data_IF_673823687629
#
_entry.id   IF_673823687629
#
_cell.length_a   1.000
_cell.length_b   1.000
_cell.length_c   1.000
_cell.angle_alpha   90.00
_cell.angle_beta   90.00
_cell.angle_gamma   90.00
#
_symmetry.space_group_name_H-M   'P 1'
#
loop_
_entity.id
_entity.type
_entity.pdbx_description
1 polymer ?
#
# COMPACT_ATOMS: atom_id res chain seq x y z
N UNK A 1 -33.71 -8.04 -11.95
CA UNK A 1 -33.45 -6.63 -12.32
C UNK A 1 -31.94 -6.92 -12.76
N UNK A 2 -31.36 -6.01 -13.53
CA UNK A 2 -30.28 -5.51 -14.23
C UNK A 2 -29.77 -4.57 -13.59
N UNK A 3 -28.37 -5.15 -12.79
CA UNK A 3 -27.06 -4.47 -12.15
C UNK A 3 -27.47 -3.40 -12.94
N UNK A 4 -27.30 -2.41 -11.70
CA UNK A 4 -27.16 -1.08 -11.88
C UNK A 4 -25.63 -1.38 -11.79
N UNK A 5 -25.17 -0.26 -13.03
CA UNK A 5 -24.00 0.26 -13.16
C UNK A 5 -22.94 1.13 -12.08
N UNK A 6 -21.90 -0.11 -11.33
CA UNK A 6 -20.87 0.60 -10.59
C UNK A 6 -20.89 2.21 -10.46
N UNK A 7 -20.86 2.25 -9.23
CA UNK A 7 -20.86 3.83 -8.85
C UNK A 7 -19.31 3.88 -9.22
N UNK A 8 -18.81 5.49 -9.34
CA UNK A 8 -17.39 5.67 -9.42
C UNK A 8 -16.93 5.39 -8.13
N UNK A 9 -16.95 5.78 -7.18
CA UNK A 9 -16.49 4.80 -6.13
C UNK A 9 -16.29 3.31 -5.90
N UNK A 10 -17.14 2.83 -6.29
CA UNK A 10 -17.65 1.59 -5.92
C UNK A 10 -16.34 0.60 -7.18
N UNK A 11 -15.90 1.62 -8.80
CA UNK A 11 -15.55 1.36 -9.41
C UNK A 11 -14.02 1.43 -9.15
N UNK A 12 -13.47 2.58 -7.32
CA UNK A 12 -12.28 3.01 -7.45
C UNK A 12 -11.71 1.16 -6.47
N UNK A 13 -13.10 1.08 -5.35
CA UNK A 13 -12.86 0.41 -4.43
C UNK A 13 -13.24 -1.12 -4.58
N UNK A 14 -13.54 -1.79 -5.91
CA UNK A 14 -14.19 -2.56 -6.24
C UNK A 14 -14.91 -3.65 -5.19
N UNK A 15 -16.02 -2.57 -4.72
CA UNK A 15 -16.48 -2.85 -3.42
C UNK A 15 -18.04 -1.77 -3.63
N UNK A 16 -19.20 -2.76 -3.00
CA UNK A 16 -20.18 -2.55 -2.69
C UNK A 16 -20.95 -1.78 -2.32
N UNK A 17 -20.95 -0.77 -1.44
CA UNK A 17 -21.32 -0.63 0.21
C UNK A 17 -22.78 -0.95 0.41
N UNK A 18 -22.82 -1.53 1.26
CA UNK A 18 -24.15 -1.52 1.85
C UNK A 18 -24.83 -0.65 3.19
N UNK A 19 -23.79 0.11 3.95
CA UNK A 19 -23.79 1.08 4.39
C UNK A 19 -23.69 2.18 3.66
N UNK A 20 -24.46 2.92 3.06
CA UNK A 20 -23.77 4.33 2.38
C UNK A 20 -23.62 5.66 3.47
N UNK A 21 -23.89 5.15 4.48
CA UNK A 21 -23.41 6.45 5.29
C UNK A 21 -21.80 6.25 5.78
N UNK A 22 -21.67 4.86 6.17
CA UNK A 22 -19.91 4.67 6.05
C UNK A 22 -19.37 5.45 4.68
N UNK A 23 -19.88 5.12 3.78
CA UNK A 23 -19.08 5.47 2.70
C UNK A 23 -19.30 7.11 2.47
N UNK A 24 -20.17 7.90 2.86
CA UNK A 24 -20.41 9.24 2.92
C UNK A 24 -19.33 9.97 4.01
N UNK A 25 -19.90 9.21 5.23
CA UNK A 25 -18.43 9.70 6.18
C UNK A 25 -17.11 9.47 5.42
N UNK A 26 -16.32 8.18 5.46
CA UNK A 26 -15.42 8.68 5.00
C UNK A 26 -14.93 9.30 3.73
N UNK A 27 -15.60 10.27 2.93
CA UNK A 27 -15.29 10.99 2.13
C UNK A 27 -15.68 12.27 2.49
N UNK A 28 -15.91 12.53 3.59
CA UNK A 28 -16.38 14.12 4.77
C UNK A 28 -15.69 14.35 5.07
N UNK A 29 -14.75 15.30 5.03
CA UNK A 29 -13.70 15.92 5.35
C UNK A 29 -14.27 17.28 6.77
N UNK A 30 -13.02 16.81 7.64
CA UNK A 30 -13.50 17.37 8.59
C UNK A 30 -13.58 19.31 8.70
N UNK A 31 -13.29 19.70 7.27
CA UNK A 31 -13.95 21.53 7.26
C UNK A 31 -15.42 21.29 7.83
N UNK A 32 -15.85 20.79 7.04
CA UNK A 32 -17.59 20.25 6.99
C UNK A 32 -18.36 20.28 8.22
N UNK A 33 -17.31 19.87 9.30
CA UNK A 33 -18.29 20.58 10.89
C UNK A 33 -19.50 20.02 11.06
N UNK A 34 -19.64 18.36 10.34
CA UNK A 34 -21.36 18.18 10.34
C UNK A 34 -21.47 17.30 11.68
N UNK A 35 -22.87 17.43 12.33
CA UNK A 35 -23.21 16.37 13.04
C UNK A 35 -22.04 14.96 13.72
N UNK A 36 -22.64 14.52 12.03
CA UNK A 36 -22.42 13.03 11.84
C UNK A 36 -20.67 12.25 11.80
N UNK A 37 -20.19 13.57 11.79
CA UNK A 37 -18.85 13.78 11.85
C UNK A 37 -17.91 13.30 10.68
N UNK A 38 -16.68 13.45 10.53
CA UNK A 38 -15.84 13.34 9.73
C UNK A 38 -14.65 11.82 9.45
N UNK A 39 -13.78 11.62 8.38
CA UNK A 39 -13.19 10.67 8.01
C UNK A 39 -12.29 10.32 8.88
N UNK A 40 -11.42 11.18 10.09
CA UNK A 40 -10.90 10.99 10.65
C UNK A 40 -10.57 9.70 11.60
N UNK A 41 -11.65 9.12 12.07
CA UNK A 41 -11.39 7.87 12.63
C UNK A 41 -11.66 6.66 11.49
N UNK A 42 -11.95 6.77 10.46
CA UNK A 42 -11.92 5.83 9.07
C UNK A 42 -10.71 5.67 8.98
N UNK A 43 -10.21 7.11 8.78
CA UNK A 43 -8.89 7.29 8.11
C UNK A 43 -7.56 6.07 9.43
N UNK A 44 -7.83 6.66 10.41
CA UNK A 44 -6.80 5.71 11.46
C UNK A 44 -6.86 4.63 11.92
N UNK A 45 -8.26 3.92 11.77
CA UNK A 45 -8.70 2.56 11.02
C UNK A 45 -8.21 1.80 9.75
N UNK A 46 -8.09 2.80 8.84
CA UNK A 46 -7.90 2.34 7.45
C UNK A 46 -6.43 2.46 7.17
N UNK A 47 -5.72 3.15 7.88
CA UNK A 47 -4.03 2.94 7.65
C UNK A 47 -3.44 1.67 8.72
N UNK A 48 -4.32 1.37 10.04
CA UNK A 48 -3.75 0.30 10.47
C UNK A 48 -4.14 -1.03 9.33
N UNK A 49 -5.75 -1.03 9.03
CA UNK A 49 -5.55 -2.32 7.86
C UNK A 49 -5.07 -1.98 6.40
N UNK A 50 -4.46 -1.32 6.19
CA UNK A 50 -3.72 -0.89 4.85
C UNK A 50 -2.33 -1.50 5.63
N UNK A 51 -1.69 -0.79 6.54
CA UNK A 51 -0.24 -1.52 6.91
C UNK A 51 -0.50 -2.88 6.93
N UNK A 52 -1.41 -3.83 7.25
CA UNK A 52 -1.31 -4.78 7.63
C UNK A 52 -1.57 -5.83 6.51
N UNK A 53 -2.30 -5.49 5.83
CA UNK A 53 -2.47 -6.09 4.47
C UNK A 53 -1.35 -5.96 3.35
N UNK A 54 -0.79 -4.84 3.43
CA UNK A 54 0.39 -4.51 2.54
C UNK A 54 1.42 -5.76 3.47
N UNK A 55 1.64 -5.34 4.72
CA UNK A 55 2.64 -6.33 5.42
C UNK A 55 2.65 -7.45 5.18
N UNK A 56 1.30 -8.09 5.10
CA UNK A 56 0.99 -9.68 5.26
C UNK A 56 1.43 -10.20 3.57
N UNK A 57 1.20 -9.32 2.41
CA UNK A 57 1.85 -9.32 1.30
C UNK A 57 3.43 -9.10 0.88
N UNK A 58 3.99 -8.86 1.62
CA UNK A 58 5.68 -8.32 1.46
C UNK A 58 6.39 -9.73 2.15
N UNK A 59 5.53 -10.18 3.56
CA UNK A 59 5.79 -11.24 4.29
C UNK A 59 6.09 -12.70 3.34
N UNK A 60 4.72 -12.70 2.51
CA UNK A 60 4.16 -13.45 1.98
C UNK A 60 4.95 -14.05 0.47
N UNK A 61 5.85 -13.43 -0.21
CA UNK A 61 5.90 -13.04 -1.61
C UNK A 61 7.22 -12.74 -1.85
N UNK A 62 8.14 -12.06 -0.16
CA UNK A 62 9.60 -12.33 0.07
C UNK A 62 10.21 -13.01 1.20
N UNK A 63 9.44 -14.15 1.12
CA UNK A 63 10.39 -15.15 2.13
C UNK A 63 11.51 -15.15 2.79
N UNK A 64 12.54 -14.65 1.88
CA UNK A 64 14.00 -14.57 2.13
C UNK A 64 14.17 -13.25 2.29
N UNK A 65 13.32 -12.13 2.59
CA UNK A 65 14.17 -10.31 2.60
C UNK A 65 13.87 -10.80 4.49
N UNK A 66 14.86 -9.75 4.82
CA UNK A 66 14.92 -9.06 6.43
C UNK A 66 13.82 -8.23 6.76
N UNK A 67 13.74 -8.53 7.70
CA UNK A 67 12.87 -7.54 8.79
C UNK A 67 12.94 -5.97 7.79
N UNK A 68 14.25 -5.64 7.73
CA UNK A 68 14.34 -4.10 7.56
C UNK A 68 14.25 -3.72 6.04
N UNK A 69 14.72 -4.77 5.50
CA UNK A 69 13.94 -4.71 3.64
C UNK A 69 12.28 -4.87 3.66
N UNK A 70 11.56 -5.83 4.20
CA UNK A 70 10.12 -5.53 4.37
C UNK A 70 9.82 -4.29 4.67
N UNK A 71 10.07 -3.71 6.19
CA UNK A 71 10.11 -2.37 6.81
C UNK A 71 9.83 -1.26 5.40
N UNK A 72 11.26 -1.39 4.79
CA UNK A 72 11.47 0.15 3.68
C UNK A 72 10.64 -0.12 2.38
N UNK A 73 10.08 -1.61 2.20
CA UNK A 73 9.39 -1.62 0.90
C UNK A 73 7.78 -1.19 1.37
N UNK A 74 7.48 -1.60 2.61
CA UNK A 74 6.04 -1.17 3.02
C UNK A 74 6.07 0.33 3.38
N UNK A 75 7.10 0.53 3.75
CA UNK A 75 7.22 2.46 4.27
C UNK A 75 7.10 3.18 2.64
N UNK A 76 7.50 2.44 1.70
CA UNK A 76 7.76 3.10 -0.09
C UNK A 76 6.39 2.87 -0.72
N UNK A 77 5.25 2.08 -0.07
CA UNK A 77 3.82 1.76 -0.63
C UNK A 77 3.21 2.79 -0.32
N UNK A 78 3.35 3.00 1.30
CA UNK A 78 1.57 3.17 2.38
C UNK A 78 2.42 4.86 2.91
N UNK A 79 3.61 5.40 2.25
CA UNK A 79 4.04 6.78 2.75
C UNK A 79 2.84 7.92 2.14
N UNK A 80 2.61 8.76 2.45
CA UNK A 80 1.70 9.93 2.48
C UNK A 80 1.75 10.86 0.62
N UNK A 81 2.69 10.38 0.02
CA UNK A 81 3.13 11.03 -1.35
C UNK A 81 2.65 9.87 -2.15
N UNK A 82 2.86 8.37 -1.97
CA UNK A 82 2.32 7.11 -2.62
C UNK A 82 1.24 7.35 -2.43
N UNK A 83 0.30 7.06 -1.28
CA UNK A 83 -0.81 7.29 -1.16
C UNK A 83 -1.78 8.73 -1.63
N UNK A 84 -1.37 9.91 -1.67
CA UNK A 84 -2.20 11.01 -2.35
C UNK A 84 -1.72 10.64 -4.27
N UNK A 85 -0.53 9.78 -4.55
CA UNK A 85 -0.71 10.13 -5.92
C UNK A 85 -1.82 8.76 -6.12
N UNK A 86 -1.96 7.59 -5.67
CA UNK A 86 -2.93 6.32 -6.25
C UNK A 86 -4.26 7.06 -5.75
N UNK A 87 -4.91 7.74 -4.77
CA UNK A 87 -5.61 8.46 -4.75
C UNK A 87 -6.36 9.40 -5.94
N UNK A 88 -5.25 10.26 -6.17
CA UNK A 88 -5.38 10.77 -7.55
C UNK A 88 -5.47 10.22 -8.84
N UNK A 89 -4.66 9.37 -9.32
CA UNK A 89 -4.86 8.48 -10.35
C UNK A 89 -6.24 7.48 -10.58
N UNK A 90 -6.81 7.50 -9.67
CA UNK A 90 -8.29 6.62 -9.42
C UNK A 90 -9.19 7.92 -9.30
N UNK A 91 -9.29 9.09 -9.22
CA UNK A 91 -10.16 10.19 -9.24
C UNK A 91 -10.90 10.27 -8.08
N UNK A 92 -10.02 9.78 -6.88
CA UNK A 92 -10.82 9.92 -6.09
C UNK A 92 -11.20 11.54 -5.30
N UNK A 93 -9.94 12.98 -5.57
CA UNK A 93 -10.35 14.10 -5.67
C UNK A 93 -11.58 14.80 -5.54
N UNK A 94 -12.36 14.25 -7.05
CA UNK A 94 -13.64 14.47 -7.27
C UNK A 94 -15.00 14.04 -6.17
N UNK A 95 -14.29 13.44 -5.10
CA UNK A 95 -15.81 12.57 -4.49
C UNK A 95 -15.46 13.29 -3.11
N UNK A 96 -14.26 13.90 -2.67
CA UNK A 96 -14.49 14.50 -1.49
C UNK A 96 -14.88 15.55 -1.28
N UNK A 97 -15.46 15.39 0.18
CA UNK A 97 -16.72 16.38 0.66
C UNK A 97 -15.94 17.62 1.95
N UNK A 98 -15.90 18.68 1.21
CA UNK A 98 -15.60 19.65 1.88
C UNK A 98 -16.44 20.82 2.01
N UNK A 99 -16.01 21.94 2.97
CA UNK A 99 -17.01 22.93 3.86
C UNK A 99 -16.84 23.80 2.08
N UNK A 100 -17.68 25.09 1.72
CA UNK A 100 -17.85 25.76 1.09
C UNK A 100 -16.78 26.61 0.53
N UNK A 101 -16.08 26.88 2.14
CA UNK A 101 -15.88 28.37 2.63
C UNK A 101 -14.33 27.38 2.34
N UNK A 102 -14.02 26.36 2.51
CA UNK A 102 -12.71 25.27 2.20
C UNK A 102 -12.42 25.92 0.92
N UNK A 103 -13.48 24.92 -0.26
CA UNK A 103 -13.71 24.70 -1.58
C UNK A 103 -13.48 26.31 -2.09
N UNK A 104 -13.51 27.52 -1.48
CA UNK A 104 -13.08 29.07 -2.44
C UNK A 104 -11.98 29.36 -2.41
N UNK A 105 -11.32 28.75 -0.90
CA UNK A 105 -9.70 29.04 -0.71
C UNK A 105 -8.86 28.09 -1.16
N UNK A 106 -9.47 26.53 -1.27
CA UNK A 106 -8.47 25.42 -1.84
C UNK A 106 -9.53 24.87 -2.80
N UNK A 107 -9.61 25.08 -3.67
CA UNK A 107 -10.71 24.22 -5.22
C UNK A 107 -9.83 23.34 -5.35
N UNK A 108 -8.76 22.51 -5.30
CA UNK A 108 -8.05 21.41 -5.48
C UNK A 108 -7.88 20.77 -4.00
N UNK A 109 -7.82 19.37 -3.61
CA UNK A 109 -7.80 18.88 -2.66
C UNK A 109 -5.90 19.00 -2.27
N UNK A 110 -5.76 19.04 -0.93
CA UNK A 110 -4.14 18.76 -0.53
C UNK A 110 -3.59 17.05 -1.26
N UNK A 111 -2.66 17.02 -0.89
CA UNK A 111 -1.75 15.82 -0.60
C UNK A 111 -2.32 14.87 0.32
N UNK A 112 -2.31 15.20 1.75
CA UNK A 112 -2.83 14.94 2.81
C UNK A 112 -4.06 14.88 2.97
N UNK A 113 -5.27 15.43 2.13
CA UNK A 113 -6.84 15.49 2.11
C UNK A 113 -6.94 14.29 1.19
N UNK A 114 -5.83 14.06 -0.13
CA UNK A 114 -6.13 12.56 -0.94
C UNK A 114 -5.51 11.15 0.10
N UNK A 115 -4.29 11.42 0.84
CA UNK A 115 -4.00 10.45 1.59
C UNK A 115 -5.22 10.28 2.66
N UNK A 116 -6.04 11.05 3.67
CA UNK A 116 -6.88 11.07 4.63
C UNK A 116 -7.89 10.04 4.07
N UNK A 117 -8.56 10.82 2.72
CA UNK A 117 -9.47 9.77 2.20
C UNK A 117 -9.61 8.69 1.51
N UNK A 118 -8.51 8.28 1.19
CA UNK A 118 -8.09 7.20 0.80
C UNK A 118 -7.97 6.08 1.82
N UNK A 119 -7.38 6.19 3.05
CA UNK A 119 -7.42 5.87 4.20
C UNK A 119 -8.49 5.28 4.64
N UNK A 120 -9.14 6.34 4.71
CA UNK A 120 -10.79 6.49 4.98
C UNK A 120 -11.56 5.23 4.50
N UNK A 121 -11.09 5.64 3.17
CA UNK A 121 -12.26 5.04 1.80
C UNK A 121 -11.86 3.33 2.86
N UNK A 122 -10.43 2.90 2.39
CA UNK A 122 -10.15 1.39 3.01
C UNK A 122 -11.10 1.15 4.31
N UNK A 123 -10.85 2.55 5.18
CA UNK A 123 -11.17 1.87 6.77
C UNK A 123 -13.07 1.45 7.02
N UNK A 124 -13.60 2.35 5.96
CA UNK A 124 -15.09 1.78 5.66
C UNK A 124 -15.44 0.73 4.67
N UNK A 125 -14.42 0.36 3.66
CA UNK A 125 -14.43 -1.18 2.65
C UNK A 125 -14.06 -2.25 4.06
N UNK A 126 -13.28 -1.73 4.93
CA UNK A 126 -13.33 -2.85 5.70
C UNK A 126 -14.46 -3.23 7.12
N UNK A 127 -14.98 -2.02 7.22
CA UNK A 127 -15.89 -2.21 8.60
C UNK A 127 -17.40 -2.68 7.41
N UNK A 128 -17.39 -2.32 6.36
CA UNK A 128 -18.63 -2.68 5.57
C UNK A 128 -18.63 -4.62 4.64
N UNK A 129 -17.80 -4.76 4.36
CA UNK A 129 -17.16 -5.74 3.70
C UNK A 129 -16.78 -6.63 4.71
N UNK A 130 -15.57 -6.48 5.44
CA UNK A 130 -14.55 -7.16 6.29
C UNK A 130 -13.15 -7.09 5.39
N UNK A 131 -12.03 -7.95 5.99
CA UNK A 131 -10.94 -7.82 5.70
C UNK A 131 -10.82 -8.24 4.27
N UNK A 132 -11.39 -9.82 3.80
CA UNK A 132 -11.23 -10.07 2.46
C UNK A 132 -11.55 -8.74 0.69
N UNK A 133 -12.66 -7.56 1.81
CA UNK A 133 -12.96 -6.58 0.76
C UNK A 133 -12.36 -5.85 0.63
N UNK A 134 -11.52 -5.51 1.72
CA UNK A 134 -10.57 -4.45 2.13
C UNK A 134 -9.14 -5.27 1.39
N UNK A 135 -8.59 -6.14 1.15
CA UNK A 135 -7.50 -6.89 0.41
C UNK A 135 -7.87 -6.73 -0.94
N UNK A 136 -9.13 -7.20 -1.38
CA UNK A 136 -9.75 -6.76 -3.06
C UNK A 136 -9.37 -5.18 -3.52
N UNK A 137 -9.83 -4.45 -2.89
CA UNK A 137 -9.32 -2.89 -2.83
C UNK A 137 -7.89 -2.50 -3.20
N UNK A 138 -6.98 -2.92 -1.46
CA UNK A 138 -6.05 -2.81 -1.69
C UNK A 138 -4.94 -3.54 -3.12
N UNK A 139 -5.54 -4.81 -3.34
CA UNK A 139 -5.01 -5.46 -4.78
C UNK A 139 -4.97 -4.56 -6.11
N UNK A 140 -6.46 -3.66 -5.84
CA UNK A 140 -6.58 -3.21 -7.21
C UNK A 140 -5.94 -1.84 -7.15
N UNK A 141 -5.88 -0.93 -5.70
CA UNK A 141 -4.92 -0.19 -6.00
C UNK A 141 -3.65 0.18 -6.42
N UNK A 142 -3.27 -1.14 -5.65
CA UNK A 142 -1.54 -1.09 -4.99
C UNK A 142 -0.78 -2.33 -5.51
N UNK A 143 -2.03 -3.20 -6.36
CA UNK A 143 -0.89 -4.05 -7.06
C UNK A 143 0.19 -3.86 -8.07
N UNK A 144 -0.06 -2.53 -8.98
CA UNK A 144 0.87 -2.46 -9.62
C UNK A 144 2.60 -2.18 -9.17
N UNK A 145 2.23 -1.39 -7.77
CA UNK A 145 3.34 -1.09 -7.03
C UNK A 145 3.56 -1.54 -6.24
N UNK A 146 3.06 -3.06 -5.59
CA UNK A 146 3.32 -3.95 -5.04
C UNK A 146 4.27 -5.44 -5.60
N UNK A 147 3.64 -5.38 -6.93
CA UNK A 147 4.26 -6.37 -7.95
C UNK A 147 5.86 -5.40 -8.74
N UNK A 148 6.05 -4.11 -8.68
CA UNK A 148 7.13 -3.36 -9.27
C UNK A 148 7.94 -3.42 -8.18
N UNK A 149 7.71 -3.49 -7.00
CA UNK A 149 9.05 -4.01 -5.79
C UNK A 149 9.50 -5.33 -5.75
N UNK A 150 8.27 -6.09 -5.89
CA UNK A 150 8.93 -7.65 -6.36
C UNK A 150 9.89 -7.47 -6.92
N UNK A 151 10.31 -6.76 -8.12
CA UNK A 151 10.95 -7.10 -8.84
C UNK A 151 12.00 -6.80 -8.39
N UNK A 152 12.11 -5.33 -7.98
CA UNK A 152 13.79 -4.52 -7.07
C UNK A 152 14.28 -5.49 -6.34
N UNK A 153 13.48 -6.21 -5.28
CA UNK A 153 14.37 -7.07 -4.26
C UNK A 153 15.03 -8.14 -4.83
N UNK A 154 14.57 -8.44 -6.13
CA UNK A 154 14.95 -9.78 -6.72
C UNK A 154 16.27 -9.47 -6.88
N UNK A 155 16.34 -8.18 -7.62
CA UNK A 155 17.58 -7.37 -8.45
C UNK A 155 18.52 -7.30 -7.06
N UNK A 156 18.06 -6.55 -5.66
CA UNK A 156 18.60 -6.23 -5.01
C UNK A 156 19.23 -7.48 -4.13
N UNK A 157 18.56 -9.00 -4.00
CA UNK A 157 19.25 -9.62 -3.25
C UNK A 157 19.96 -11.04 -4.48
N UNK A 158 21.30 -10.42 -4.92
CA UNK A 158 21.41 -11.41 -5.60
C UNK A 158 21.92 -12.91 -4.66
N UNK A 159 22.21 -12.78 -3.69
CA UNK A 159 22.26 -14.08 -2.89
C UNK A 159 21.10 -15.00 -2.60
N UNK A 160 20.24 -14.13 -2.62
CA UNK A 160 19.06 -14.91 -2.09
C UNK A 160 18.06 -15.51 -3.30
N UNK A 161 18.40 -15.06 -4.46
CA UNK A 161 18.07 -15.16 -5.84
C UNK A 161 18.86 -16.74 -6.25
N UNK A 162 20.09 -16.60 -5.91
CA UNK A 162 21.05 -17.75 -6.63
C UNK A 162 20.69 -19.02 -5.08
N UNK A 163 20.76 -18.77 -4.32
CA UNK A 163 20.22 -20.12 -3.29
C UNK A 163 18.85 -20.35 -3.52
N UNK A 164 17.85 -19.75 -4.27
CA UNK A 164 16.46 -20.28 -4.50
C UNK A 164 16.54 -21.20 -5.64
N UNK A 165 17.82 -20.65 -6.57
CA UNK A 165 17.90 -21.04 -7.98
C UNK A 165 18.48 -22.89 -7.69
N UNK A 166 19.83 -22.66 -6.72
CA UNK A 166 20.73 -23.69 -6.34
C UNK A 166 19.51 -24.47 -5.42
N UNK A 167 18.83 -24.31 -4.78
CA UNK A 167 17.82 -25.16 -4.18
C UNK A 167 16.48 -25.80 -5.27
N UNK A 168 16.27 -25.10 -6.34
CA UNK A 168 15.23 -25.72 -7.15
C UNK A 168 15.91 -26.64 -8.33
N UNK A 169 17.16 -25.89 -8.68
CA UNK A 169 18.04 -27.14 -9.49
C UNK A 169 18.53 -27.80 -9.36
N UNK A 170 19.15 -27.69 -8.21
CA UNK A 170 20.00 -28.90 -7.20
C UNK A 170 19.90 -29.30 -6.51
N UNK A 171 19.14 -29.86 -6.40
CA UNK A 171 18.05 -30.93 -5.54
C UNK A 171 18.21 -30.19 -4.11
N UNK A 172 18.05 -29.64 -3.71
CA UNK A 172 18.06 -29.09 -2.45
C UNK A 172 19.16 -28.11 -1.95
N UNK A 173 20.32 -28.56 -2.77
CA UNK A 173 21.70 -27.97 -2.15
C UNK A 173 21.60 -26.30 -2.43
N UNK A 174 22.13 -25.84 -1.23
CA UNK A 174 22.47 -24.28 -0.85
C UNK A 174 23.75 -24.25 -1.33
N UNK A 175 24.10 -23.07 -2.29
CA UNK A 175 25.17 -22.75 -2.23
C UNK A 175 26.17 -22.80 -1.56
N UNK A 176 27.32 -22.97 -1.82
CA UNK A 176 29.07 -22.16 -0.74
C UNK A 176 29.47 -21.55 -0.80
N UNK A 177 29.32 -20.86 0.28
CA UNK A 177 29.92 -19.15 0.17
C UNK A 177 31.64 -19.31 0.46
N UNK A 178 32.57 -18.28 -0.22
CA UNK A 178 33.95 -18.12 0.47
C UNK A 178 33.92 -16.73 0.59
N UNK A 179 34.06 -17.16 1.61
CA UNK A 179 34.84 -15.38 2.01
C UNK A 179 36.55 -15.20 1.38
N UNK A 180 36.47 -14.10 0.60
CA UNK A 180 37.86 -13.52 0.42
C UNK A 180 38.42 -12.56 1.97
N UNK A 181 39.43 -12.40 1.64
CA UNK A 181 39.87 -11.44 2.46
C UNK A 181 39.19 -9.65 2.06
N UNK A 182 39.18 -9.14 2.95
CA UNK A 182 38.56 -7.84 2.39
C UNK A 182 39.97 -7.27 1.57
N UNK A 183 39.00 -6.93 0.51
CA UNK A 183 40.73 -5.92 0.03
C UNK A 183 40.52 -3.92 0.07
N UNK A 184 41.07 -3.04 0.33
CA UNK A 184 41.00 -1.82 0.41
C UNK A 184 41.45 -1.50 1.73
N UNK A 185 41.29 0.31 1.37
CA UNK A 185 42.00 0.91 2.67
C UNK A 185 41.04 0.43 4.07
N UNK A 186 41.58 0.36 5.21
CA UNK A 186 40.92 -0.14 6.18
C UNK A 186 39.51 1.15 6.62
N UNK A 187 39.14 2.16 6.15
CA UNK A 187 38.16 2.56 6.57
C UNK A 187 37.31 2.06 5.39
N UNK A 188 37.17 1.54 4.26
CA UNK A 188 36.44 1.34 3.41
C UNK A 188 36.86 -0.12 2.97
N UNK A 189 36.62 -0.98 3.20
CA UNK A 189 37.13 -2.79 3.06
C UNK A 189 36.16 -3.06 2.12
N UNK A 190 36.71 -3.61 1.14
CA UNK A 190 35.72 -4.24 -0.03
C UNK A 190 35.58 -5.57 0.43
N UNK A 191 34.35 -6.65 0.37
CA UNK A 191 34.73 -7.93 0.84
C UNK A 191 33.92 -8.81 -0.36
N UNK A 192 34.24 -9.51 -0.68
CA UNK A 192 34.50 -10.20 -2.25
C UNK A 192 33.69 -11.50 -1.72
N UNK A 193 32.94 -12.26 -2.25
CA UNK A 193 32.00 -13.72 -2.32
C UNK A 193 32.18 -13.98 -3.41
N UNK A 194 33.08 -15.67 -3.34
CA UNK A 194 32.31 -16.13 -4.95
C UNK A 194 32.03 -17.22 -4.33
N UNK A 195 31.62 -17.90 -5.70
CA UNK A 195 30.75 -19.43 -5.33
C UNK A 195 31.66 -20.74 -5.58
#
# INVERSE_FOLDING_TARGET
>A
MKPSSPTPIESITQHTFQDKALLELALTHSSCERPTGDNQRLEFLGDAVLDLIVAEKLFLNFSQADEGALDRCRASIVNGKSLAHVASIHGLAGHILVSKAHKEHHPEPSHAMLEDALEALIGAVYLDGGINAAQRTIDHLFGEQINAITLNISEQNPKGSLQEWSQKYHNGEVPVYKELPPEGPDHAPVSYTHL
#
